data_IF_689642106927
#
_entry.id   IF_689642106927
#
_cell.length_a   1.000
_cell.length_b   1.000
_cell.length_c   1.000
_cell.angle_alpha   90.00
_cell.angle_beta   90.00
_cell.angle_gamma   90.00
#
_symmetry.space_group_name_H-M   'P 1'
#
loop_
_entity.id
_entity.type
_entity.pdbx_description
1 polymer ?
#
# COMPACT_ATOMS: atom_id res chain seq x y z
N UNK A 1 23.85 42.63 50.42
CA UNK A 1 25.39 42.44 50.48
C UNK A 1 25.98 41.62 49.33
N UNK A 2 25.84 42.44 48.24
CA UNK A 2 26.93 42.78 47.73
C UNK A 2 27.43 41.64 46.39
N UNK A 3 28.00 41.59 45.20
CA UNK A 3 27.72 42.88 44.29
C UNK A 3 27.96 42.20 43.01
N UNK A 4 27.97 42.22 41.90
CA UNK A 4 28.61 42.35 40.60
C UNK A 4 29.94 41.75 40.31
N UNK A 5 29.83 41.12 38.65
CA UNK A 5 30.11 42.05 37.19
C UNK A 5 30.13 41.47 36.43
N UNK A 6 29.35 41.01 35.25
CA UNK A 6 29.79 41.33 33.25
C UNK A 6 30.32 42.63 33.32
N UNK A 7 31.40 42.83 32.48
CA UNK A 7 30.47 42.64 31.00
C UNK A 7 31.64 42.47 30.01
N UNK A 8 31.40 42.17 28.67
CA UNK A 8 31.65 42.99 27.33
C UNK A 8 33.11 42.55 26.30
N UNK A 9 33.54 42.51 25.58
CA UNK A 9 32.92 42.72 23.82
C UNK A 9 34.32 43.36 23.58
N UNK A 10 34.48 42.62 22.64
CA UNK A 10 34.75 43.10 20.78
C UNK A 10 34.66 42.57 19.78
N UNK A 11 33.89 43.14 18.60
CA UNK A 11 34.10 43.40 17.74
C UNK A 11 35.62 43.94 16.75
N UNK A 12 35.36 42.39 15.55
CA UNK A 12 35.75 43.49 13.89
C UNK A 12 35.47 42.46 13.25
N UNK A 13 34.32 43.88 12.04
CA UNK A 13 35.19 44.37 10.86
C UNK A 13 34.74 43.75 9.88
N UNK A 14 34.05 44.58 8.40
CA UNK A 14 33.71 43.76 7.48
C UNK A 14 34.96 44.01 6.21
N UNK A 15 34.50 42.85 4.84
CA UNK A 15 35.06 43.66 4.12
C UNK A 15 34.60 42.92 2.86
N UNK A 16 33.68 43.91 1.96
CA UNK A 16 32.98 43.93 1.19
C UNK A 16 34.29 43.72 0.04
N UNK A 17 33.72 43.00 -0.91
CA UNK A 17 34.04 42.87 -2.21
C UNK A 17 33.18 42.55 -3.66
N UNK A 18 32.79 43.45 -4.30
CA UNK A 18 32.00 42.94 -5.50
C UNK A 18 32.71 42.87 -6.38
N UNK A 19 32.56 42.17 -7.96
CA UNK A 19 32.77 41.98 -8.88
C UNK A 19 31.93 41.07 -9.98
N UNK A 20 31.37 41.73 -10.74
CA UNK A 20 30.65 41.34 -12.03
C UNK A 20 31.36 40.27 -12.73
N UNK A 21 30.44 39.51 -13.01
CA UNK A 21 30.68 38.25 -14.48
C UNK A 21 29.58 37.11 -14.82
N UNK A 22 29.54 37.93 -16.55
CA UNK A 22 28.02 37.05 -16.69
C UNK A 22 28.53 35.82 -17.45
N UNK A 23 27.93 34.64 -17.81
CA UNK A 23 27.88 33.76 -18.32
C UNK A 23 26.76 32.64 -17.60
N UNK A 24 25.36 32.72 -18.12
CA UNK A 24 24.93 31.74 -19.48
C UNK A 24 25.24 29.97 -19.20
N UNK A 25 23.94 29.84 -19.55
CA UNK A 25 23.79 27.89 -19.40
C UNK A 25 23.12 27.38 -18.06
N UNK A 26 22.32 26.78 -18.32
CA UNK A 26 21.82 25.51 -17.51
C UNK A 26 21.74 24.99 -16.26
N UNK A 27 20.57 25.40 -15.76
CA UNK A 27 20.65 24.06 -14.37
C UNK A 27 18.98 23.64 -14.74
N UNK A 28 19.43 22.46 -15.19
CA UNK A 28 17.90 21.23 -14.81
C UNK A 28 17.46 21.68 -13.49
N UNK A 29 16.67 21.95 -13.14
CA UNK A 29 15.79 21.46 -11.76
C UNK A 29 15.18 19.76 -12.06
N UNK A 30 16.37 18.81 -11.43
CA UNK A 30 16.33 17.46 -10.88
C UNK A 30 15.42 17.77 -9.84
N UNK A 31 13.77 17.52 -10.52
CA UNK A 31 12.69 17.16 -9.66
C UNK A 31 12.87 15.62 -9.06
N UNK A 32 13.21 15.83 -7.86
CA UNK A 32 13.85 14.29 -7.13
C UNK A 32 12.15 14.06 -6.92
N UNK A 33 11.41 13.42 -7.18
CA UNK A 33 9.99 12.68 -6.56
C UNK A 33 10.71 11.58 -5.73
N UNK A 34 10.75 11.38 -5.00
CA UNK A 34 11.10 10.19 -4.17
C UNK A 34 9.58 10.18 -3.16
N UNK A 35 8.68 9.51 -4.21
CA UNK A 35 7.32 9.44 -3.16
C UNK A 35 7.79 7.76 -2.66
N UNK A 36 7.78 8.04 -1.38
CA UNK A 36 8.01 6.29 -0.43
C UNK A 36 6.59 5.80 -1.23
N UNK A 37 6.44 4.90 -1.97
CA UNK A 37 5.73 3.67 -1.95
C UNK A 37 6.39 2.54 -1.44
N UNK A 38 6.30 2.46 0.59
CA UNK A 38 6.54 1.37 0.78
C UNK A 38 5.38 -0.09 0.10
N UNK A 39 6.33 -0.62 -0.94
CA UNK A 39 5.46 -1.44 -1.91
C UNK A 39 6.28 -1.32 -3.17
N UNK A 40 7.38 -1.40 -3.11
CA UNK A 40 7.99 -0.97 -4.63
C UNK A 40 8.07 -2.25 -5.59
N UNK A 41 6.87 -2.09 -6.32
CA UNK A 41 7.17 -2.66 -7.84
C UNK A 41 8.54 -1.62 -8.00
N UNK A 42 9.42 -2.22 -8.50
CA UNK A 42 10.30 -1.63 -9.16
C UNK A 42 10.27 -1.23 -10.39
N UNK A 43 10.84 -0.11 -11.15
CA UNK A 43 10.18 0.92 -12.52
C UNK A 43 10.38 -0.12 -13.84
N UNK A 44 9.31 -1.16 -12.94
CA UNK A 44 9.21 -2.04 -14.14
C UNK A 44 7.82 -1.60 -14.98
N UNK A 45 7.95 -1.38 -16.61
CA UNK A 45 7.34 -1.11 -17.32
C UNK A 45 5.82 -1.27 -17.40
N UNK A 46 4.86 -0.79 -16.58
CA UNK A 46 3.41 -1.44 -16.22
C UNK A 46 2.85 -1.07 -17.54
N UNK A 47 1.70 -2.01 -18.26
CA UNK A 47 0.49 -1.99 -19.01
C UNK A 47 -0.74 -1.73 -18.94
N UNK A 48 -1.21 -0.74 -19.11
CA UNK A 48 -3.04 -0.66 -18.72
C UNK A 48 -3.70 -1.14 -19.95
N UNK A 49 -4.87 -1.75 -19.93
CA UNK A 49 -6.06 -2.26 -20.92
C UNK A 49 -6.75 -0.85 -20.78
N UNK A 50 -7.37 -0.16 -21.94
CA UNK A 50 -8.07 0.94 -21.75
C UNK A 50 -9.36 0.59 -22.58
N UNK A 51 -10.52 0.22 -21.48
CA UNK A 51 -11.74 -0.61 -22.06
C UNK A 51 -12.11 0.51 -23.12
N UNK A 52 -12.99 0.16 -24.21
CA UNK A 52 -13.27 1.18 -25.37
C UNK A 52 -14.66 1.94 -25.09
N UNK A 53 -15.17 1.25 -24.28
CA UNK A 53 -16.79 1.78 -24.24
C UNK A 53 -17.32 2.44 -22.75
N UNK A 54 -15.89 2.19 -21.60
CA UNK A 54 -16.20 3.18 -20.48
C UNK A 54 -15.07 4.04 -19.95
N UNK A 55 -13.95 4.08 -21.03
CA UNK A 55 -12.40 4.58 -20.35
C UNK A 55 -11.94 3.50 -19.32
N UNK A 56 -12.57 2.69 -18.81
CA UNK A 56 -12.14 1.82 -17.32
C UNK A 56 -10.54 1.68 -18.37
N UNK A 57 -9.17 1.71 -16.75
CA UNK A 57 -7.86 1.65 -17.06
C UNK A 57 -7.93 0.19 -15.73
N UNK A 58 -7.32 -0.80 -16.68
CA UNK A 58 -7.12 -1.62 -15.96
C UNK A 58 -5.52 -2.17 -16.30
N UNK A 59 -4.66 -2.86 -15.14
CA UNK A 59 -3.79 -3.24 -15.37
C UNK A 59 -3.54 -4.94 -16.13
N UNK A 60 -2.72 -4.90 -17.09
CA UNK A 60 -2.95 -5.96 -18.59
C UNK A 60 -2.76 -7.14 -18.22
N UNK A 61 -1.05 -7.25 -17.28
CA UNK A 61 -0.29 -8.86 -16.78
C UNK A 61 -0.52 -8.64 -15.32
N UNK A 62 -1.33 -8.05 -14.54
CA UNK A 62 -2.04 -8.49 -13.23
C UNK A 62 -2.18 -10.34 -13.05
N UNK A 63 -1.39 -10.15 -12.38
CA UNK A 63 -0.92 -11.85 -11.54
C UNK A 63 -1.22 -11.64 -9.94
N UNK A 64 -2.81 -12.01 -9.71
CA UNK A 64 -3.18 -11.44 -7.91
C UNK A 64 -2.22 -12.96 -7.37
N UNK A 65 -1.13 -11.51 -6.33
CA UNK A 65 -0.64 -12.73 -5.59
C UNK A 65 -1.24 -13.48 -4.57
N UNK A 66 -0.88 -14.85 -4.81
CA UNK A 66 -1.85 -16.10 -4.63
C UNK A 66 -1.76 -16.58 -3.12
N UNK A 67 -0.66 -15.44 -2.49
CA UNK A 67 -0.84 -16.16 -1.20
C UNK A 67 -1.15 -14.78 -0.09
N UNK A 68 -1.49 -15.61 1.14
CA UNK A 68 -2.15 -14.45 2.04
C UNK A 68 -0.99 -13.98 2.96
N UNK A 69 0.05 -14.10 2.82
CA UNK A 69 1.19 -13.54 3.07
C UNK A 69 1.27 -11.86 2.81
N UNK A 70 0.93 -12.13 1.15
CA UNK A 70 0.92 -10.73 0.45
C UNK A 70 -0.07 -10.19 0.40
N UNK A 71 -1.71 -11.20 0.31
CA UNK A 71 -2.76 -10.31 0.25
C UNK A 71 -3.04 -9.60 1.47
N UNK A 72 -2.40 -9.56 2.58
CA UNK A 72 -2.95 -9.24 4.16
C UNK A 72 -1.42 -8.01 4.57
N UNK A 73 -0.36 -8.18 3.65
CA UNK A 73 1.19 -7.74 3.51
C UNK A 73 1.59 -7.77 5.04
N UNK A 74 1.57 -9.14 5.46
CA UNK A 74 2.19 -9.75 6.60
C UNK A 74 3.68 -10.30 6.38
N UNK A 75 4.77 -10.30 6.97
CA UNK A 75 5.67 -11.11 6.80
C UNK A 75 5.86 -12.19 7.69
N UNK A 76 6.07 -13.21 7.25
CA UNK A 76 6.40 -14.46 7.96
C UNK A 76 7.30 -14.47 9.61
N UNK A 77 7.94 -13.25 9.74
CA UNK A 77 8.82 -12.79 11.03
C UNK A 77 7.54 -12.66 12.31
N UNK A 78 6.09 -12.08 11.34
CA UNK A 78 5.33 -11.15 12.14
C UNK A 78 4.27 -12.30 12.31
N UNK A 79 4.68 -13.48 12.00
CA UNK A 79 3.78 -14.82 12.42
C UNK A 79 4.48 -15.33 13.97
N UNK A 80 5.47 -14.97 14.67
CA UNK A 80 6.27 -15.43 15.45
C UNK A 80 5.02 -14.62 17.01
N UNK A 81 4.54 -15.24 17.71
CA UNK A 81 4.07 -15.24 18.73
C UNK A 81 4.68 -14.09 19.74
N UNK A 82 4.50 -12.98 19.96
CA UNK A 82 5.04 -11.55 20.33
C UNK A 82 4.57 -10.13 20.28
N UNK A 83 4.50 -9.09 20.25
CA UNK A 83 4.24 -7.93 20.50
C UNK A 83 3.41 -7.66 19.12
N UNK A 84 4.53 -7.96 18.19
CA UNK A 84 3.86 -7.64 16.22
C UNK A 84 2.80 -8.69 16.43
N UNK A 85 2.41 -10.23 17.09
CA UNK A 85 1.57 -10.93 16.40
C UNK A 85 0.29 -10.28 16.68
N UNK A 86 0.02 -9.97 18.12
CA UNK A 86 -1.36 -8.89 18.03
C UNK A 86 -2.29 -8.28 18.11
N UNK A 87 -0.60 -7.55 17.35
CA UNK A 87 -1.25 -6.17 15.87
C UNK A 87 -1.65 -6.93 14.81
N UNK A 88 -1.51 -8.52 14.30
CA UNK A 88 -2.23 -8.63 13.56
C UNK A 88 -3.58 -9.20 13.75
N UNK A 89 -3.97 -9.90 14.98
CA UNK A 89 -4.93 -10.18 15.31
C UNK A 89 -6.01 -8.50 15.50
N UNK A 90 -5.51 -7.61 15.31
CA UNK A 90 -6.70 -6.43 15.51
C UNK A 90 -6.85 -5.96 14.05
N UNK A 91 -5.97 -6.29 12.86
CA UNK A 91 -5.44 -6.06 11.50
C UNK A 91 -6.51 -6.98 10.94
N UNK A 92 -6.69 -8.32 11.22
CA UNK A 92 -7.21 -9.50 9.89
C UNK A 92 -8.02 -10.13 10.92
N UNK A 93 -9.20 -9.79 10.74
CA UNK A 93 -10.71 -10.68 11.48
C UNK A 93 -10.35 -12.11 11.29
N UNK A 94 -10.05 -12.53 9.85
CA UNK A 94 -9.96 -13.92 9.27
C UNK A 94 -8.88 -14.36 10.28
N UNK A 95 -7.83 -14.29 10.27
CA UNK A 95 -6.75 -14.20 11.71
C UNK A 95 -7.78 -15.18 12.48
N UNK A 96 -8.29 -13.99 13.68
CA UNK A 96 -8.71 -14.18 14.90
C UNK A 96 -9.60 -15.69 14.67
N UNK A 97 -10.64 -16.19 13.54
CA UNK A 97 -11.32 -16.88 13.50
C UNK A 97 -10.42 -18.34 13.20
N UNK A 98 -9.69 -18.54 12.28
CA UNK A 98 -8.50 -19.17 12.11
C UNK A 98 -7.94 -19.60 13.05
N UNK A 99 -7.36 -18.76 14.07
CA UNK A 99 -6.61 -19.41 15.53
C UNK A 99 -8.10 -20.11 16.74
N UNK A 100 -9.44 -19.34 16.50
CA UNK A 100 -9.91 -19.87 16.95
C UNK A 100 -10.43 -21.77 17.06
N UNK A 101 -10.27 -21.68 15.79
CA UNK A 101 -10.84 -22.99 14.85
C UNK A 101 -10.11 -23.64 15.53
N UNK A 102 -8.44 -24.14 15.36
CA UNK A 102 -7.22 -24.43 15.26
C UNK A 102 -6.90 -25.13 17.31
N UNK A 103 -7.52 -23.88 17.83
CA UNK A 103 -6.87 -23.88 19.24
C UNK A 103 -7.92 -24.85 19.82
N UNK A 104 -9.15 -23.98 19.46
CA UNK A 104 -10.48 -24.73 20.57
C UNK A 104 -10.80 -25.99 20.00
N UNK A 105 -10.95 -26.31 18.93
CA UNK A 105 -11.19 -27.55 17.88
C UNK A 105 -13.21 -27.46 18.85
N UNK A 106 -14.07 -26.53 18.22
CA UNK A 106 -15.16 -26.91 18.93
C UNK A 106 -16.10 -27.77 18.53
N UNK A 107 -17.09 -28.40 18.71
CA UNK A 107 -17.87 -29.32 18.58
C UNK A 107 -19.37 -28.64 17.50
N UNK A 108 -18.76 -28.69 16.74
CA UNK A 108 -20.32 -28.45 15.75
C UNK A 108 -20.30 -26.75 14.48
N UNK A 109 -21.83 -25.86 14.64
CA UNK A 109 -21.48 -24.86 14.15
C UNK A 109 -21.89 -23.46 15.52
N UNK A 110 -20.94 -23.82 16.40
CA UNK A 110 -20.91 -22.53 16.98
C UNK A 110 -20.86 -21.23 17.15
N UNK A 111 -22.12 -20.35 16.74
CA UNK A 111 -22.19 -19.20 16.04
C UNK A 111 -21.14 -18.33 16.10
N UNK A 112 -20.16 -17.39 15.01
CA UNK A 112 -18.97 -16.94 15.29
C UNK A 112 -19.15 -15.51 15.62
N UNK A 113 -19.86 -15.53 16.74
CA UNK A 113 -20.16 -14.07 17.62
C UNK A 113 -18.44 -13.68 18.04
N UNK A 114 -18.29 -12.44 17.21
CA UNK A 114 -16.89 -11.44 17.89
C UNK A 114 -15.76 -11.93 19.07
N UNK A 115 -14.91 -12.96 17.76
CA UNK A 115 -13.59 -13.34 19.04
C UNK A 115 -12.99 -11.67 18.99
N UNK A 116 -13.02 -11.23 19.82
CA UNK A 116 -12.07 -9.95 20.35
C UNK A 116 -10.82 -10.64 20.44
N UNK A 117 -9.93 -9.85 20.29
CA UNK A 117 -8.67 -9.72 19.92
C UNK A 117 -7.44 -10.63 21.39
N UNK A 118 -8.52 -9.58 22.42
CA UNK A 118 -8.24 -9.90 23.38
C UNK A 118 -8.31 -11.60 24.15
N UNK A 119 -9.82 -11.97 23.94
CA UNK A 119 -10.01 -13.20 24.07
C UNK A 119 -8.91 -14.34 23.39
N UNK A 120 -8.41 -14.05 22.18
CA UNK A 120 -7.68 -15.08 21.31
C UNK A 120 -6.38 -14.49 21.63
N UNK A 121 -5.56 -13.47 22.39
CA UNK A 121 -4.78 -13.74 22.73
C UNK A 121 -4.33 -14.31 24.16
N UNK A 122 -5.52 -14.25 24.89
CA UNK A 122 -5.66 -15.18 26.43
C UNK A 122 -5.69 -16.70 26.26
N UNK A 123 -6.31 -16.90 24.97
CA UNK A 123 -6.35 -18.55 24.36
C UNK A 123 -5.17 -18.96 24.14
N UNK A 124 -4.32 -18.27 23.15
CA UNK A 124 -2.74 -18.25 22.66
C UNK A 124 -2.23 -18.57 23.91
N UNK A 125 -2.05 -17.64 25.33
CA UNK A 125 -1.09 -17.76 26.23
C UNK A 125 -1.61 -18.81 27.55
N UNK A 126 -2.73 -19.39 27.04
CA UNK A 126 -2.89 -20.46 28.07
C UNK A 126 -2.64 -21.70 27.26
N UNK A 127 -2.25 -21.86 25.42
CA UNK A 127 -1.25 -23.00 25.30
C UNK A 127 -0.69 -23.68 25.80
N UNK A 128 -0.31 -24.83 25.87
CA UNK A 128 1.28 -25.60 26.02
C UNK A 128 2.06 -25.19 24.61
N UNK A 129 3.19 -25.05 24.99
CA UNK A 129 4.26 -24.68 24.21
C UNK A 129 4.12 -25.61 23.03
N UNK A 130 4.26 -27.10 23.02
CA UNK A 130 3.98 -27.50 22.14
C UNK A 130 3.00 -27.50 21.08
N UNK A 131 1.56 -27.23 21.59
CA UNK A 131 0.51 -26.51 21.10
C UNK A 131 0.54 -25.41 20.24
N UNK A 132 1.50 -24.49 20.59
CA UNK A 132 1.69 -22.94 20.17
C UNK A 132 2.48 -23.39 19.01
N UNK A 133 3.51 -24.21 19.21
CA UNK A 133 4.89 -24.34 18.29
C UNK A 133 3.81 -25.30 17.08
N UNK A 134 2.40 -26.37 17.07
CA UNK A 134 2.00 -26.94 16.02
C UNK A 134 0.90 -25.36 15.38
N UNK A 135 0.33 -24.41 16.16
CA UNK A 135 -0.89 -23.56 15.78
C UNK A 135 0.06 -22.88 14.43
N UNK A 136 1.53 -22.38 15.37
CA UNK A 136 2.28 -21.38 15.03
C UNK A 136 2.65 -21.56 13.04
N UNK A 137 2.40 -23.27 13.11
CA UNK A 137 3.21 -24.18 11.65
C UNK A 137 1.86 -23.74 11.03
N UNK A 138 0.74 -24.34 11.16
CA UNK A 138 -0.61 -23.90 10.98
C UNK A 138 -0.87 -22.75 10.33
N UNK A 139 -0.98 -22.15 11.23
CA UNK A 139 -0.83 -20.72 10.44
C UNK A 139 0.08 -20.55 9.32
N UNK A 140 1.22 -20.39 9.49
CA UNK A 140 2.38 -20.10 8.48
C UNK A 140 1.68 -20.91 7.22
N UNK A 141 1.49 -22.16 7.11
CA UNK A 141 0.24 -22.94 5.99
C UNK A 141 -0.19 -22.45 5.89
N UNK A 142 -1.06 -21.52 6.45
CA UNK A 142 -2.73 -21.01 6.14
C UNK A 142 -2.23 -19.65 5.40
N UNK A 143 -1.45 -18.81 5.78
CA UNK A 143 -0.19 -17.98 5.25
C UNK A 143 -0.12 -18.16 3.43
N UNK A 144 0.56 -19.50 3.15
CA UNK A 144 0.97 -19.77 1.97
C UNK A 144 -0.07 -20.34 1.30
N UNK A 145 -1.12 -20.33 1.46
CA UNK A 145 -2.51 -20.39 0.83
C UNK A 145 -3.22 -19.52 -0.11
N UNK A 146 -3.48 -19.45 -1.42
CA UNK A 146 -4.12 -18.59 -1.53
C UNK A 146 -5.82 -18.18 -1.43
N UNK A 147 -6.12 -16.45 -0.51
CA UNK A 147 -6.99 -16.34 -0.40
C UNK A 147 -8.53 -16.23 -0.90
N UNK A 148 -9.33 -16.89 0.04
CA UNK A 148 -10.67 -17.02 -0.80
C UNK A 148 -11.31 -15.92 -0.82
N UNK A 149 -11.11 -14.93 -1.83
CA UNK A 149 -11.46 -13.62 -1.99
C UNK A 149 -13.30 -13.94 -2.57
N UNK A 150 -14.06 -14.46 -2.34
CA UNK A 150 -15.56 -14.68 -2.73
C UNK A 150 -16.33 -14.51 -1.57
N UNK A 151 -15.36 -15.10 -0.20
CA UNK A 151 -16.32 -14.97 1.20
C UNK A 151 -15.51 -14.70 1.99
N UNK A 152 -14.55 -14.96 2.71
CA UNK A 152 -13.51 -15.31 4.44
C UNK A 152 -12.92 -13.98 4.18
N UNK A 153 -11.56 -13.90 3.15
CA UNK A 153 -10.44 -13.21 2.61
C UNK A 153 -11.40 -11.79 2.74
N UNK A 154 -12.48 -11.69 2.04
CA UNK A 154 -12.65 -10.39 1.08
C UNK A 154 -12.56 -8.76 2.34
N UNK A 155 -12.56 -9.05 3.30
CA UNK A 155 -12.48 -7.82 4.17
C UNK A 155 -11.45 -7.43 4.33
N UNK A 156 -10.45 -8.27 4.71
CA UNK A 156 -9.24 -8.15 5.30
C UNK A 156 -8.05 -8.12 4.42
N UNK A 157 -8.08 -8.39 2.68
CA UNK A 157 -7.10 -8.25 2.17
C UNK A 157 -6.76 -6.26 1.63
N UNK A 158 -5.52 -6.43 1.91
CA UNK A 158 -4.82 -4.59 1.58
C UNK A 158 -4.17 -4.95 0.52
N UNK A 159 -4.08 -5.60 -0.04
CA UNK A 159 -3.32 -5.74 -1.80
C UNK A 159 -4.42 -5.62 -2.98
N UNK A 160 -4.51 -5.10 -3.73
CA UNK A 160 -5.27 -5.15 -4.85
C UNK A 160 -5.86 -6.59 -5.41
N UNK A 161 -7.00 -6.67 -5.38
CA UNK A 161 -7.84 -8.16 -5.83
C UNK A 161 -7.45 -8.86 -7.17
N UNK A 162 -7.65 -7.48 -7.69
CA UNK A 162 -7.17 -7.75 -9.68
C UNK A 162 -6.61 -6.14 -10.17
N UNK A 163 -6.48 -6.38 -11.34
CA UNK A 163 -5.96 -5.32 -12.06
C UNK A 163 -6.82 -4.55 -12.29
N UNK A 164 -7.79 -4.04 -11.92
CA UNK A 164 -8.52 -2.79 -11.85
C UNK A 164 -8.37 -1.94 -10.32
N UNK A 165 -8.50 -3.01 -9.54
CA UNK A 165 -8.20 -2.34 -8.28
C UNK A 165 -6.85 -1.51 -7.93
N UNK A 166 -5.68 -2.43 -8.70
CA UNK A 166 -4.24 -1.77 -8.43
C UNK A 166 -3.98 -0.65 -9.12
N UNK A 167 -5.20 -0.30 -10.55
CA UNK A 167 -4.40 1.03 -11.32
C UNK A 167 -5.78 1.75 -10.19
N UNK A 168 -6.69 1.99 -10.03
CA UNK A 168 -7.67 2.50 -8.85
C UNK A 168 -6.60 3.46 -7.60
N UNK A 169 -5.91 2.19 -6.80
CA UNK A 169 -4.63 2.45 -6.14
C UNK A 169 -3.71 3.09 -6.41
N UNK A 170 -3.10 2.64 -7.40
CA UNK A 170 -1.91 3.43 -7.93
C UNK A 170 -2.41 4.97 -8.31
N UNK A 171 -3.18 4.91 -8.89
CA UNK A 171 -3.54 6.28 -9.76
C UNK A 171 -4.34 7.06 -8.38
N UNK A 172 -5.27 7.01 -7.50
CA UNK A 172 -5.76 7.71 -6.62
C UNK A 172 -4.69 8.09 -5.61
N UNK A 173 -3.79 7.30 -6.04
CA UNK A 173 -2.61 8.06 -4.78
C UNK A 173 -1.55 8.91 -5.39
N UNK A 174 -1.41 9.01 -6.74
CA UNK A 174 -0.45 9.76 -7.56
C UNK A 174 -1.03 11.15 -8.04
N UNK A 175 -0.03 12.17 -8.19
CA UNK A 175 0.39 13.28 -8.53
C UNK A 175 -1.00 13.59 -9.38
N UNK A 176 -2.30 14.84 -9.00
CA UNK A 176 -3.22 14.84 -9.66
C UNK A 176 -2.88 15.72 -11.02
N UNK A 177 -1.85 16.40 -10.61
CA UNK A 177 -1.20 17.21 -12.42
C UNK A 177 -0.60 16.32 -13.27
N UNK A 178 0.06 15.30 -13.04
CA UNK A 178 -0.26 14.40 -13.84
C UNK A 178 -1.03 13.42 -14.15
N UNK A 179 -2.21 12.75 -13.62
CA UNK A 179 -3.59 12.20 -14.10
C UNK A 179 -4.30 13.67 -15.11
N UNK A 180 -4.21 14.28 -14.65
CA UNK A 180 -4.99 15.79 -15.15
C UNK A 180 -4.31 15.74 -17.24
N UNK A 181 -2.47 15.62 -16.66
CA UNK A 181 -2.04 16.01 -17.70
C UNK A 181 -2.48 14.52 -19.16
N UNK A 182 -2.33 12.88 -17.99
CA UNK A 182 -2.27 12.16 -18.62
C UNK A 182 -4.05 11.71 -19.17
N UNK A 183 -5.03 13.15 -19.03
CA UNK A 183 -6.47 12.75 -19.06
C UNK A 183 -7.48 11.51 -18.09
N UNK A 184 -6.31 11.24 -17.28
CA UNK A 184 -7.03 10.24 -15.88
C UNK A 184 -8.04 10.68 -14.99
N UNK A 185 -9.06 10.57 -15.08
CA UNK A 185 -9.45 10.55 -13.65
C UNK A 185 -10.29 9.41 -13.14
N UNK A 186 -10.43 10.12 -11.61
CA UNK A 186 -10.98 8.70 -10.68
C UNK A 186 -12.51 8.67 -10.56
N UNK A 187 -12.96 7.71 -11.11
CA UNK A 187 -14.70 8.37 -11.21
C UNK A 187 -15.18 7.09 -10.16
N UNK A 188 -15.60 7.81 -8.98
CA UNK A 188 -16.76 7.45 -7.60
C UNK A 188 -18.41 7.50 -8.22
N UNK A 189 -18.67 6.35 -8.36
CA UNK A 189 -20.33 6.21 -8.62
C UNK A 189 -20.81 4.81 -7.81
N UNK A 190 -22.16 5.34 -7.33
CA UNK A 190 -23.03 4.37 -6.40
C UNK A 190 -23.91 3.45 -7.99
N UNK A 191 -23.33 2.40 -7.56
CA UNK A 191 -24.36 1.68 -8.48
C UNK A 191 -24.97 0.57 -7.09
N UNK A 192 -26.38 0.16 -7.87
CA UNK A 192 -27.25 -0.93 -7.21
C UNK A 192 -26.69 -1.88 -6.77
N UNK A 193 -25.69 -2.41 -5.67
CA UNK A 193 -25.44 -3.35 -5.63
C UNK A 193 -23.96 -3.30 -5.10
N UNK A 194 -23.16 -2.29 -5.31
CA UNK A 194 -21.70 -1.55 -5.36
C UNK A 194 -21.28 -0.44 -5.74
N UNK A 195 -20.18 -0.03 -5.12
CA UNK A 195 -19.98 1.13 -5.34
C UNK A 195 -18.47 0.99 -6.25
N UNK A 196 -18.79 1.67 -7.60
CA UNK A 196 -18.01 1.60 -8.82
C UNK A 196 -16.95 2.53 -8.17
N UNK A 197 -15.71 2.22 -8.48
CA UNK A 197 -14.08 2.97 -8.25
C UNK A 197 -13.53 2.73 -9.74
N UNK A 198 -13.19 3.51 -10.22
CA UNK A 198 -12.31 2.59 -11.20
C UNK A 198 -11.69 4.08 -11.75
N UNK A 199 -10.41 4.10 -12.27
CA UNK A 199 -9.62 5.07 -13.40
C UNK A 199 -10.10 5.02 -14.69
N UNK A 200 -10.88 6.39 -14.96
CA UNK A 200 -11.23 6.25 -16.84
C UNK A 200 -10.00 7.01 -16.93
N UNK A 201 -9.66 6.56 -18.83
CA UNK A 201 -9.36 7.55 -18.87
C UNK A 201 -10.24 8.46 -20.40
N UNK A 202 -10.14 9.56 -20.33
CA UNK A 202 -11.19 10.63 -20.84
C UNK A 202 -10.56 10.77 -22.34
N UNK A 203 -9.46 10.63 -22.64
CA UNK A 203 -8.38 10.95 -24.05
C UNK A 203 -7.81 9.87 -24.59
N UNK A 204 -7.16 10.44 -25.78
CA UNK A 204 -6.86 9.43 -26.60
C UNK A 204 -5.49 8.65 -25.54
N UNK A 205 -5.84 7.52 -25.99
CA UNK A 205 -4.32 6.50 -25.48
C UNK A 205 -3.25 7.02 -26.30
N UNK A 206 -2.86 7.35 -27.44
CA UNK A 206 -1.77 7.74 -28.21
C UNK A 206 -1.37 9.10 -27.75
N UNK A 207 -1.77 9.94 -27.21
CA UNK A 207 -1.60 11.34 -26.42
C UNK A 207 -1.03 11.24 -24.83
N UNK A 208 -1.99 10.10 -24.11
CA UNK A 208 -1.57 9.28 -22.59
C UNK A 208 -0.14 8.92 -22.96
N UNK A 209 0.66 7.82 -23.86
CA UNK A 209 1.54 7.36 -23.57
C UNK A 209 2.81 8.31 -24.50
N UNK A 210 2.38 9.28 -25.04
CA UNK A 210 3.15 10.64 -25.85
C UNK A 210 3.70 11.25 -23.97
N UNK A 211 2.54 11.56 -23.15
CA UNK A 211 2.66 12.13 -22.50
C UNK A 211 3.22 11.37 -21.29
N UNK A 212 3.10 10.21 -20.78
CA UNK A 212 4.08 9.02 -20.16
C UNK A 212 5.73 9.41 -20.38
N UNK A 213 5.61 9.17 -21.74
CA UNK A 213 7.20 9.49 -22.05
C UNK A 213 8.06 10.17 -22.00
N UNK A 214 7.34 11.37 -22.15
CA UNK A 214 7.54 12.92 -21.99
C UNK A 214 8.32 13.35 -20.46
N UNK A 215 7.51 12.21 -19.74
CA UNK A 215 7.58 12.48 -18.54
C UNK A 215 8.37 11.66 -17.66
N UNK A 216 8.80 10.40 -18.27
CA UNK A 216 9.41 9.54 -17.83
C UNK A 216 8.82 8.16 -17.09
N UNK A 217 7.45 8.46 -17.07
CA UNK A 217 6.68 7.48 -16.18
C UNK A 217 6.51 6.50 -16.96
N UNK A 218 6.67 5.31 -16.23
CA UNK A 218 7.01 3.76 -16.50
C UNK A 218 5.74 3.18 -16.92
N UNK A 219 4.66 3.85 -17.76
CA UNK A 219 3.23 3.31 -17.85
C UNK A 219 3.24 3.94 -19.60
N UNK A 220 2.55 2.51 -20.11
CA UNK A 220 1.86 2.53 -21.25
C UNK A 220 0.64 1.82 -21.28
N UNK A 221 -0.10 2.55 -22.01
CA UNK A 221 -1.40 2.12 -21.89
C UNK A 221 -1.93 1.36 -23.64
N UNK A 222 -3.03 0.71 -23.67
CA UNK A 222 -3.55 0.00 -25.38
C UNK A 222 -5.05 -0.07 -25.22
N UNK A 223 -5.53 0.02 -25.96
CA UNK A 223 -6.77 -0.28 -26.42
C UNK A 223 -7.11 -1.97 -25.64
N UNK A 224 -8.23 -2.06 -24.82
CA UNK A 224 -8.43 -3.23 -24.88
C UNK A 224 -9.06 -4.41 -25.36
#
# INVERSE_FOLDING_TARGET
MSKKTVPQTTENQATQSQSSGAGDLGTEAQINATTKTDGAHPAELMIFDVMPDSGEIVLSDYEPNTDRYTAYDVSPDELQFGEGFYDLLDRIEELRSEIYWRAVEPDGDDELEDYETGMIAELIDALPDQKRTELSRQLQRWFECEPDFEERDSNDIVRPMDGRQFAFELFWNYDPEILDALQISVVEGEHPGSSYYAPEMEGPVDEANRIAEERGLPWRFRLG
#
